data_IF_298102961210
#
_entry.id   IF_298102961210
#
_cell.length_a   1.000
_cell.length_b   1.000
_cell.length_c   1.000
_cell.angle_alpha   90.00
_cell.angle_beta   90.00
_cell.angle_gamma   90.00
#
_symmetry.space_group_name_H-M   'P 1'
#
loop_
_entity.id
_entity.type
_entity.pdbx_description
1 polymer ?
#
# COMPACT_ATOMS: atom_id res chain seq x y z
N UNK A 1 -51.77 -9.63 -47.17
CA UNK A 1 -50.36 -9.59 -46.47
C UNK A 1 -50.37 -11.45 -46.03
N UNK A 2 -49.04 -11.98 -46.14
CA UNK A 2 -48.98 -13.01 -45.69
C UNK A 2 -48.32 -13.22 -44.22
N UNK A 3 -48.81 -13.63 -42.97
CA UNK A 3 -48.11 -13.74 -41.41
C UNK A 3 -46.44 -13.94 -41.50
N UNK A 4 -46.42 -14.50 -42.59
CA UNK A 4 -44.63 -15.38 -42.62
C UNK A 4 -43.88 -13.61 -43.17
N UNK A 5 -44.45 -13.09 -44.17
CA UNK A 5 -44.03 -11.93 -44.39
C UNK A 5 -43.70 -10.46 -43.75
N UNK A 6 -44.77 -10.91 -42.34
CA UNK A 6 -44.60 -10.00 -41.23
C UNK A 6 -43.51 -10.28 -40.15
N UNK A 7 -43.40 -11.75 -40.17
CA UNK A 7 -42.80 -12.14 -39.61
C UNK A 7 -41.19 -11.91 -39.41
N UNK A 8 -40.95 -11.96 -40.66
CA UNK A 8 -39.24 -12.19 -41.43
C UNK A 8 -39.27 -10.25 -41.37
N UNK A 9 -40.29 -9.49 -41.26
CA UNK A 9 -39.62 -8.19 -40.95
C UNK A 9 -39.77 -7.90 -39.81
N UNK A 10 -39.93 -8.10 -38.93
CA UNK A 10 -39.83 -7.94 -37.33
C UNK A 10 -38.60 -8.72 -36.90
N UNK A 11 -38.10 -10.15 -37.47
CA UNK A 11 -37.09 -10.56 -36.92
C UNK A 11 -35.89 -9.64 -37.59
N UNK A 12 -36.02 -9.46 -38.93
CA UNK A 12 -34.82 -8.41 -39.66
C UNK A 12 -34.75 -7.48 -38.32
N UNK A 13 -35.84 -6.48 -38.49
CA UNK A 13 -35.65 -5.21 -37.85
C UNK A 13 -34.95 -5.27 -36.12
N UNK A 14 -35.46 -6.55 -35.49
CA UNK A 14 -34.39 -6.93 -34.34
C UNK A 14 -33.06 -7.24 -34.05
N UNK A 15 -32.29 -7.94 -35.45
CA UNK A 15 -31.40 -8.21 -35.49
C UNK A 15 -30.47 -6.77 -35.82
N UNK A 16 -30.98 -5.89 -36.65
CA UNK A 16 -30.57 -4.15 -37.26
C UNK A 16 -30.21 -3.75 -35.58
N UNK A 17 -30.95 -3.75 -34.82
CA UNK A 17 -31.11 -3.18 -33.45
C UNK A 17 -29.96 -3.76 -32.57
N UNK A 18 -30.16 -5.23 -32.33
CA UNK A 18 -28.97 -5.53 -31.33
C UNK A 18 -27.39 -5.09 -31.85
N UNK A 19 -27.25 -5.47 -33.87
CA UNK A 19 -26.15 -5.22 -34.18
C UNK A 19 -25.35 -3.51 -33.62
N UNK A 20 -26.63 -2.57 -33.98
CA UNK A 20 -26.34 -1.23 -33.52
C UNK A 20 -26.09 -0.92 -32.16
N UNK A 21 -26.42 -2.00 -31.73
CA UNK A 21 -26.11 -1.87 -29.82
C UNK A 21 -24.62 -2.45 -29.51
N UNK A 22 -24.30 -2.79 -30.60
CA UNK A 22 -23.13 -4.01 -30.44
C UNK A 22 -22.09 -2.92 -30.64
N UNK A 23 -21.92 -2.33 -31.94
CA UNK A 23 -21.30 -1.56 -32.44
C UNK A 23 -21.01 -0.11 -31.33
N UNK A 24 -22.38 0.61 -30.73
CA UNK A 24 -22.23 1.44 -29.92
C UNK A 24 -21.67 1.36 -28.33
N UNK A 25 -21.84 -0.16 -28.15
CA UNK A 25 -20.55 -0.82 -26.75
C UNK A 25 -19.16 -0.96 -27.32
N UNK A 26 -18.93 -1.48 -28.50
CA UNK A 26 -17.62 -1.69 -28.95
C UNK A 26 -17.07 -0.42 -28.78
N UNK A 27 -17.30 0.98 -29.37
CA UNK A 27 -17.18 2.20 -29.68
C UNK A 27 -17.09 2.98 -28.06
N UNK A 28 -17.40 2.56 -27.43
CA UNK A 28 -17.71 2.62 -26.36
C UNK A 28 -16.18 2.12 -25.27
N UNK A 29 -16.37 0.76 -25.21
CA UNK A 29 -15.02 0.41 -24.92
C UNK A 29 -13.60 1.05 -25.42
N UNK A 30 -13.66 1.01 -26.85
CA UNK A 30 -12.59 1.66 -27.47
C UNK A 30 -12.19 2.95 -26.83
N UNK A 31 -12.89 3.90 -26.83
CA UNK A 31 -13.24 5.34 -25.92
C UNK A 31 -12.32 4.98 -24.53
N UNK A 32 -13.16 4.20 -23.42
CA UNK A 32 -12.59 4.16 -22.28
C UNK A 32 -11.22 3.40 -22.42
N UNK A 33 -10.82 2.55 -23.20
CA UNK A 33 -9.10 2.38 -23.32
C UNK A 33 -8.65 3.25 -23.78
N UNK A 34 -8.59 4.30 -24.71
CA UNK A 34 -8.32 5.35 -25.11
C UNK A 34 -7.87 6.71 -23.87
N UNK A 35 -8.92 6.62 -22.98
CA UNK A 35 -9.21 7.51 -22.14
C UNK A 35 -7.60 7.14 -20.44
N UNK A 36 -7.96 5.48 -20.80
CA UNK A 36 -7.23 4.89 -19.77
C UNK A 36 -5.36 5.48 -20.17
N UNK A 37 -5.29 5.05 -21.31
CA UNK A 37 -4.16 5.00 -22.02
C UNK A 37 -3.27 6.17 -21.98
N UNK A 38 -4.71 7.62 -22.44
CA UNK A 38 -3.97 8.88 -21.96
C UNK A 38 -3.53 9.54 -20.83
N UNK A 39 -4.64 9.04 -19.91
CA UNK A 39 -4.15 9.25 -18.15
C UNK A 39 -2.82 8.59 -17.68
N UNK A 40 -2.79 7.28 -18.35
CA UNK A 40 -1.52 7.19 -18.23
C UNK A 40 0.19 7.85 -18.63
N UNK A 41 -0.62 7.96 -19.65
CA UNK A 41 0.78 8.84 -20.51
C UNK A 41 0.95 10.12 -19.98
N UNK A 42 0.07 10.86 -19.45
CA UNK A 42 0.01 12.59 -18.53
C UNK A 42 0.89 12.19 -17.41
N UNK A 43 0.47 10.85 -16.95
CA UNK A 43 0.37 10.72 -15.60
C UNK A 43 2.60 10.14 -15.65
N UNK A 44 3.15 9.41 -16.30
CA UNK A 44 4.40 9.08 -16.52
C UNK A 44 4.91 10.72 -16.65
N UNK A 45 4.43 10.98 -17.94
CA UNK A 45 5.05 12.80 -17.96
C UNK A 45 5.41 13.55 -16.95
N UNK A 46 4.01 13.56 -15.89
CA UNK A 46 4.28 14.44 -14.63
C UNK A 46 5.06 14.02 -13.59
N UNK A 47 5.39 12.13 -13.51
CA UNK A 47 6.38 11.97 -12.59
C UNK A 47 7.89 12.32 -13.39
N UNK A 48 8.18 11.93 -14.81
CA UNK A 48 9.27 12.42 -15.44
C UNK A 48 9.59 13.61 -14.76
N UNK A 49 8.58 14.97 -15.24
CA UNK A 49 8.48 16.33 -14.99
C UNK A 49 9.13 16.99 -13.43
N UNK A 50 8.55 15.57 -12.45
CA UNK A 50 8.81 16.60 -11.27
C UNK A 50 9.85 15.57 -11.29
N UNK A 51 10.55 14.48 -11.55
CA UNK A 51 11.95 14.20 -11.10
C UNK A 51 12.84 14.64 -11.40
N UNK A 52 13.03 14.84 -13.02
CA UNK A 52 13.90 16.20 -13.17
C UNK A 52 14.22 17.29 -12.65
N UNK A 53 12.73 18.05 -12.27
CA UNK A 53 13.05 19.41 -11.08
C UNK A 53 13.87 19.13 -10.21
N UNK A 54 13.35 17.50 -9.35
CA UNK A 54 14.00 17.66 -8.15
C UNK A 54 15.35 17.31 -8.20
N UNK A 55 15.82 16.65 -8.96
CA UNK A 55 17.31 16.13 -9.91
C UNK A 55 18.37 17.79 -10.24
N UNK A 56 17.76 18.48 -10.96
CA UNK A 56 18.05 20.00 -10.93
C UNK A 56 18.36 20.33 -9.43
N UNK A 57 17.40 20.55 -8.65
CA UNK A 57 17.40 21.18 -7.20
C UNK A 57 18.86 20.35 -6.31
N UNK A 58 18.83 19.40 -6.73
CA UNK A 58 20.00 18.12 -5.82
C UNK A 58 21.12 18.48 -6.47
N UNK A 59 21.21 18.61 -7.90
CA UNK A 59 22.60 18.85 -8.67
C UNK A 59 22.78 20.67 -8.33
N UNK A 60 21.96 21.47 -8.05
CA UNK A 60 22.50 22.89 -7.57
C UNK A 60 22.82 22.96 -6.33
N UNK A 61 21.89 22.67 -5.26
CA UNK A 61 22.24 22.23 -4.48
C UNK A 61 23.16 21.80 -3.44
N UNK A 62 24.32 20.63 -4.44
CA UNK A 62 25.12 20.37 -3.62
C UNK A 62 26.42 21.02 -3.96
N UNK A 63 26.04 21.67 -4.95
CA UNK A 63 27.52 22.55 -5.82
C UNK A 63 27.67 23.81 -5.27
N UNK A 64 26.92 24.28 -4.18
CA UNK A 64 27.03 25.14 -3.51
C UNK A 64 27.19 25.28 -2.32
N UNK A 65 27.29 24.07 -1.77
CA UNK A 65 27.96 24.01 -0.21
C UNK A 65 28.43 23.37 -0.42
N UNK A 66 29.59 22.94 -0.62
CA UNK A 66 30.26 21.12 -0.43
C UNK A 66 30.91 20.97 1.28
N UNK A 67 31.27 22.41 1.28
CA UNK A 67 31.63 22.52 2.48
C UNK A 67 30.72 22.60 3.98
N UNK A 68 29.62 22.88 3.98
CA UNK A 68 29.10 22.69 4.97
C UNK A 68 28.78 21.25 5.10
N UNK A 69 28.39 20.77 3.84
CA UNK A 69 27.92 19.03 3.54
C UNK A 69 29.54 18.39 4.16
N UNK A 70 30.31 18.61 4.02
CA UNK A 70 31.76 18.21 4.59
C UNK A 70 31.69 18.75 6.18
N UNK A 71 31.67 19.45 6.95
CA UNK A 71 30.85 20.00 7.85
C UNK A 71 30.27 19.04 8.95
N UNK A 72 29.09 19.18 8.14
CA UNK A 72 27.60 18.34 8.86
C UNK A 72 28.25 16.67 8.82
N UNK A 73 28.92 16.21 7.43
CA UNK A 73 29.24 14.97 7.72
C UNK A 73 30.34 14.29 8.80
N UNK A 74 31.26 15.74 9.43
CA UNK A 74 32.24 15.45 9.89
C UNK A 74 32.18 15.68 11.25
N UNK A 75 31.04 16.44 11.24
CA UNK A 75 30.26 16.43 12.69
C UNK A 75 29.32 14.85 13.04
N UNK A 76 30.19 13.44 13.19
CA UNK A 76 29.54 12.84 14.12
C UNK A 76 29.47 13.69 15.22
N UNK A 77 28.19 13.72 15.80
CA UNK A 77 28.33 13.63 17.14
C UNK A 77 28.49 12.43 17.85
N UNK A 78 29.69 12.44 19.10
CA UNK A 78 29.69 11.27 19.34
C UNK A 78 28.22 11.24 20.57
N UNK A 79 27.56 10.97 19.67
CA UNK A 79 26.19 10.41 20.49
C UNK A 79 26.20 8.94 20.65
N UNK A 80 26.36 8.69 21.64
CA UNK A 80 25.84 7.41 21.80
C UNK A 80 24.74 7.65 22.01
N UNK A 81 24.01 6.37 20.70
CA UNK A 81 22.87 6.88 20.46
C UNK A 81 21.62 6.23 21.95
N UNK A 82 21.62 7.05 22.55
CA UNK A 82 20.19 6.93 23.68
C UNK A 82 20.00 5.70 23.51
N UNK A 83 20.35 4.62 24.83
CA UNK A 83 20.18 3.00 24.02
C UNK A 83 18.51 2.82 23.96
N UNK A 84 18.35 2.54 22.80
CA UNK A 84 16.52 2.50 22.84
C UNK A 84 16.00 1.86 23.60
N UNK A 85 15.47 2.72 24.43
CA UNK A 85 14.42 2.18 25.87
C UNK A 85 13.70 1.31 25.89
N UNK A 86 13.36 0.85 24.25
CA UNK A 86 12.39 0.08 23.79
C UNK A 86 13.14 -0.73 22.75
N UNK A 87 13.40 -2.38 22.69
CA UNK A 87 13.36 -2.60 21.58
C UNK A 87 13.16 -2.82 20.69
N UNK A 88 13.36 -2.68 18.78
CA UNK A 88 12.37 -2.71 17.55
C UNK A 88 11.65 -3.89 17.68
N UNK A 89 10.18 -3.28 17.91
CA UNK A 89 9.21 -4.68 18.11
C UNK A 89 9.15 -5.10 16.56
N UNK A 90 9.06 -4.45 15.74
CA UNK A 90 8.23 -4.79 14.31
C UNK A 90 9.18 -5.49 13.79
N UNK A 91 8.43 -6.70 13.32
CA UNK A 91 8.90 -7.78 12.44
C UNK A 91 9.49 -9.05 13.43
N UNK A 92 9.12 -8.46 14.78
CA UNK A 92 9.19 -9.70 16.01
C UNK A 92 7.97 -10.58 16.27
N UNK A 93 8.07 -11.60 16.62
CA UNK A 93 7.75 -13.25 17.03
C UNK A 93 7.41 -12.50 18.67
N UNK A 94 6.10 -12.43 19.00
CA UNK A 94 5.87 -11.96 20.57
C UNK A 94 4.57 -12.83 20.83
N UNK A 95 4.65 -12.76 22.62
CA UNK A 95 3.29 -13.62 22.82
C UNK A 95 2.44 -12.62 23.55
N UNK A 96 1.78 -11.93 23.43
CA UNK A 96 0.64 -10.83 24.11
C UNK A 96 0.15 -11.82 25.20
N UNK A 97 0.13 -11.27 26.38
CA UNK A 97 -0.81 -11.65 27.63
C UNK A 97 -1.76 -11.21 27.49
N UNK A 98 -3.37 -11.65 27.33
CA UNK A 98 -4.54 -11.06 27.57
C UNK A 98 -4.88 -11.69 29.28
N UNK A 99 -5.86 -11.13 29.34
CA UNK A 99 -6.79 -11.81 30.82
C UNK A 99 -7.12 -13.34 30.81
N UNK A 100 -7.39 -13.38 29.51
CA UNK A 100 -8.05 -14.99 28.85
C UNK A 100 -6.91 -15.62 28.28
N UNK A 101 -5.81 -15.28 28.26
CA UNK A 101 -4.44 -16.00 27.95
C UNK A 101 -3.27 -15.49 27.70
N UNK A 102 -2.13 -16.52 27.18
CA UNK A 102 -1.16 -16.15 26.62
C UNK A 102 -1.49 -16.41 24.79
N UNK A 103 -1.17 -14.79 23.80
CA UNK A 103 -1.43 -15.18 22.69
C UNK A 103 -0.36 -15.01 21.91
N UNK A 104 0.13 -15.75 20.60
CA UNK A 104 1.61 -15.84 19.80
C UNK A 104 1.23 -15.21 18.65
N UNK A 105 1.95 -14.30 18.37
CA UNK A 105 1.84 -13.55 17.24
C UNK A 105 2.71 -13.19 16.66
N UNK A 106 2.72 -12.29 15.35
CA UNK A 106 3.90 -11.22 14.61
C UNK A 106 3.48 -9.56 14.74
N UNK A 107 4.54 -8.91 15.11
CA UNK A 107 4.45 -7.76 14.84
C UNK A 107 4.67 -7.18 13.67
N UNK A 108 3.62 -6.24 12.87
CA UNK A 108 4.02 -6.15 11.48
C UNK A 108 4.64 -4.65 10.86
N UNK A 109 3.24 -3.70 11.90
CA UNK A 109 4.43 -2.47 11.68
C UNK A 109 3.84 -1.63 12.37
N UNK A 110 3.95 -0.52 12.48
CA UNK A 110 3.56 0.73 13.51
C UNK A 110 2.76 1.41 12.58
N UNK A 111 1.55 2.28 13.26
CA UNK A 111 -0.07 2.37 12.40
C UNK A 111 0.70 4.06 11.91
N UNK A 112 0.69 4.32 10.53
CA UNK A 112 0.94 5.47 10.32
C UNK A 112 0.01 6.64 10.74
N UNK A 113 0.75 7.83 11.01
CA UNK A 113 0.64 8.96 11.97
C UNK A 113 0.24 8.90 13.41
N UNK A 114 0.58 7.56 13.98
CA UNK A 114 0.23 6.92 15.02
C UNK A 114 1.27 6.07 15.57
N UNK A 115 2.35 6.71 16.37
CA UNK A 115 3.71 5.79 16.55
C UNK A 115 3.34 5.54 17.83
N UNK A 116 2.45 5.39 18.77
CA UNK A 116 2.44 4.61 19.87
C UNK A 116 1.47 3.23 19.44
N UNK A 117 0.89 3.24 18.02
CA UNK A 117 -0.22 1.99 17.73
C UNK A 117 0.79 1.24 16.95
N UNK A 118 0.69 -0.14 17.21
CA UNK A 118 1.20 -1.53 16.79
C UNK A 118 0.26 -2.28 16.40
N UNK A 119 0.35 -2.49 15.03
CA UNK A 119 -0.44 -3.65 13.79
C UNK A 119 0.08 -4.92 14.45
N UNK A 120 -0.56 -5.97 15.00
CA UNK A 120 -0.13 -7.39 15.24
C UNK A 120 -1.04 -8.08 14.65
N UNK A 121 -0.60 -9.31 13.97
CA UNK A 121 -1.35 -10.53 13.75
C UNK A 121 -1.22 -11.70 14.94
N UNK A 122 -2.33 -12.42 15.49
CA UNK A 122 -2.24 -13.20 15.91
C UNK A 122 -2.32 -14.95 15.23
N UNK A 123 -1.25 -15.95 15.64
CA UNK A 123 -0.79 -17.25 15.05
C UNK A 123 -2.82 -17.61 14.82
N UNK A 124 -3.48 -17.70 15.17
CA UNK A 124 -4.69 -18.25 15.68
C UNK A 124 -5.96 -17.59 14.44
N UNK A 125 -5.33 -16.30 13.81
CA UNK A 125 -6.10 -15.74 13.09
C UNK A 125 -5.05 -15.49 11.71
N UNK A 126 -4.56 -16.31 11.79
CA UNK A 126 -3.50 -16.91 10.22
C UNK A 126 -4.51 -17.94 9.37
N UNK A 127 -4.48 -17.54 8.00
CA UNK A 127 -5.28 -18.90 7.31
C UNK A 127 -3.94 -20.08 6.87
N UNK A 128 -4.94 -21.04 6.29
CA UNK A 128 -3.53 -22.01 5.88
C UNK A 128 -2.31 -21.89 4.86
N UNK A 129 -2.81 -20.36 4.05
CA UNK A 129 -2.12 -19.87 2.71
C UNK A 129 -1.18 -18.77 3.75
N UNK A 130 -1.06 -19.01 4.68
CA UNK A 130 -0.10 -17.53 6.30
C UNK A 130 -0.70 -16.23 5.63
N UNK A 131 -1.83 -15.93 5.31
CA UNK A 131 -2.36 -15.18 4.79
C UNK A 131 -2.97 -14.58 6.26
N UNK A 132 -3.15 -13.32 6.97
CA UNK A 132 -3.64 -12.94 8.39
C UNK A 132 -5.02 -12.33 7.45
N UNK A 133 -6.41 -13.44 8.22
CA UNK A 133 -7.54 -13.10 8.74
C UNK A 133 -7.85 -11.96 9.21
N UNK A 134 -7.08 -11.38 9.94
CA UNK A 134 -7.37 -10.33 11.01
C UNK A 134 -6.32 -9.49 11.21
N UNK A 135 -6.00 -8.39 11.08
CA UNK A 135 -5.05 -7.61 11.58
C UNK A 135 -5.52 -6.28 12.77
N UNK A 136 -5.12 -6.84 14.08
CA UNK A 136 -5.57 -5.79 15.46
C UNK A 136 -4.27 -4.57 15.42
N UNK A 137 -4.51 -3.61 16.38
CA UNK A 137 -4.03 -2.64 16.60
C UNK A 137 -3.82 -2.14 17.76
N UNK A 138 -2.93 -2.38 18.71
CA UNK A 138 -2.49 -1.96 20.12
C UNK A 138 -1.50 -1.25 20.62
N UNK A 139 -1.55 -0.83 21.98
CA UNK A 139 -0.64 0.25 22.47
C UNK A 139 0.49 -0.87 22.82
N UNK A 140 1.96 -1.43 22.23
CA UNK A 140 1.96 -2.32 22.41
C UNK A 140 3.45 -2.13 23.44
N UNK A 141 3.82 -0.71 23.37
CA UNK A 141 5.18 -0.31 24.26
C UNK A 141 4.40 -0.27 25.37
N UNK A 142 3.26 -0.03 25.61
CA UNK A 142 2.86 0.31 27.08
C UNK A 142 2.58 -1.50 27.65
N UNK A 143 2.50 -2.25 26.82
CA UNK A 143 2.49 -3.61 27.65
C UNK A 143 3.52 -4.55 27.36
N UNK A 144 4.61 -3.98 26.87
CA UNK A 144 6.44 -4.64 27.02
C UNK A 144 6.12 -3.72 28.47
N UNK A 145 5.77 -2.43 28.41
CA UNK A 145 7.00 -1.86 29.82
C UNK A 145 6.39 -2.92 31.44
N UNK A 146 4.45 -3.32 30.94
CA UNK A 146 3.96 -3.70 32.04
C UNK A 146 4.15 -5.48 32.57
N UNK A 147 4.97 -5.98 31.44
CA UNK A 147 5.30 -7.16 31.35
C UNK A 147 4.10 -8.37 30.46
N UNK A 148 3.20 -7.30 29.84
CA UNK A 148 1.77 -8.18 29.40
C UNK A 148 2.64 -8.69 27.79
N UNK A 149 3.60 -8.29 27.29
CA UNK A 149 3.98 -8.61 25.61
C UNK A 149 5.71 -8.95 26.25
N UNK A 150 6.06 -10.71 25.80
CA UNK A 150 7.39 -11.27 25.56
C UNK A 150 7.19 -10.89 24.34
N UNK A 151 8.54 -10.60 23.86
CA UNK A 151 9.63 -11.16 22.48
C UNK A 151 9.90 -12.02 22.60
N UNK A 152 9.76 -13.06 21.78
CA UNK A 152 10.32 -14.59 21.26
C UNK A 152 11.48 -14.57 20.47
N UNK A 153 12.49 -15.11 21.14
CA UNK A 153 14.05 -14.80 19.88
C UNK A 153 13.59 -15.97 19.03
N UNK A 154 14.38 -15.05 18.11
CA UNK A 154 13.99 -16.30 16.58
C UNK A 154 15.71 -16.98 16.69
N UNK A 155 15.41 -18.26 16.55
CA UNK A 155 16.88 -18.74 16.64
C UNK A 155 16.46 -19.76 14.98
#
# INVERSE_FOLDING_TARGET
MSVYTLRQFYSRLHIVMILKGAEKLRQYGESLQNKQLALEKKQKRTIHAKSKHANAIFYYGLWQRPDDLIKEAAYSPSEELPAQEIPLLVGKKVIHTFNEGKWPGLLLSVVAGFPEFYNIVHDCDLLENSSPNSIYTYTLKKDYRNGNLEIVPEV
#
